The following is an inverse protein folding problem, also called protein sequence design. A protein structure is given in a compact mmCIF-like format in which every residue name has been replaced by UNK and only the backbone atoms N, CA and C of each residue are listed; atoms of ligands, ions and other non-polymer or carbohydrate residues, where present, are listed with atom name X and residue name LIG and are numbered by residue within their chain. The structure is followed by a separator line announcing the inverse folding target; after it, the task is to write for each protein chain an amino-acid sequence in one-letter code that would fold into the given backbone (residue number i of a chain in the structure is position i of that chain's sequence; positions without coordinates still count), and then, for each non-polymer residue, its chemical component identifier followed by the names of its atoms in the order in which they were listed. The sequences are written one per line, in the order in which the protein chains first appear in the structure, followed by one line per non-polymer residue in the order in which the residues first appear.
data_IF_130220523047
#
_entry.id   IF_130220523047
#
_cell.length_a   1.000
_cell.length_b   1.000
_cell.length_c   1.000
_cell.angle_alpha   90.00
_cell.angle_beta   90.00
_cell.angle_gamma   90.00
#
_symmetry.space_group_name_H-M   'P 1'
#
loop_
_entity.id
_entity.type
_entity.pdbx_description
1 polymer ?
#
# COMPACT_ATOMS: atom_id res chain seq x y z
N UNK A 1 22.20 -8.43 36.83
CA UNK A 1 22.02 -9.80 35.75
C UNK A 1 20.86 -9.05 34.96
N UNK A 2 21.52 -9.25 33.65
CA UNK A 2 20.59 -9.20 32.64
C UNK A 2 20.44 -10.04 31.62
N UNK A 3 19.61 -10.24 30.95
CA UNK A 3 18.83 -11.74 30.56
C UNK A 3 18.46 -10.41 29.20
N UNK A 4 18.69 -10.97 27.66
CA UNK A 4 18.54 -10.83 26.48
C UNK A 4 17.61 -11.87 25.60
N UNK A 5 16.86 -11.68 25.49
CA UNK A 5 15.33 -12.07 24.76
C UNK A 5 15.50 -12.58 23.40
N UNK A 6 16.55 -12.97 22.33
CA UNK A 6 16.38 -13.04 21.35
C UNK A 6 15.33 -13.37 20.43
N UNK A 7 14.62 -13.72 20.41
CA UNK A 7 13.64 -14.15 19.86
C UNK A 7 12.14 -13.76 20.58
N UNK A 8 10.77 -13.80 18.97
CA UNK A 8 9.75 -13.35 19.72
C UNK A 8 9.00 -14.61 20.72
N UNK A 9 8.11 -14.45 21.32
CA UNK A 9 8.03 -15.57 22.48
C UNK A 9 6.86 -15.08 23.78
N UNK A 10 6.69 -15.77 24.54
CA UNK A 10 6.00 -15.61 25.87
C UNK A 10 7.03 -16.42 26.62
N UNK A 11 7.46 -15.72 27.65
CA UNK A 11 8.67 -16.61 28.61
C UNK A 11 7.82 -15.99 29.93
N UNK A 12 8.17 -17.06 30.41
CA UNK A 12 7.10 -17.51 31.71
C UNK A 12 8.33 -17.90 33.26
N UNK A 13 9.08 -16.49 33.10
CA UNK A 13 10.13 -16.59 34.27
C UNK A 13 9.64 -17.07 35.24
N UNK A 14 10.37 -18.06 36.72
CA UNK A 14 10.04 -18.62 37.82
C UNK A 14 11.65 -18.35 38.95
N UNK A 15 11.30 -17.99 39.81
CA UNK A 15 12.24 -17.65 40.96
C UNK A 15 11.90 -19.16 42.04
N UNK A 16 12.86 -19.65 42.04
CA UNK A 16 12.95 -20.61 43.25
C UNK A 16 13.80 -20.46 44.23
N UNK A 17 13.50 -19.88 45.42
CA UNK A 17 13.87 -19.89 46.99
C UNK A 17 14.39 -21.25 47.87
N UNK A 18 15.14 -21.48 47.78
CA UNK A 18 15.07 -22.94 48.49
C UNK A 18 16.25 -22.16 49.87
N UNK A 19 15.32 -23.10 51.05
CA UNK A 19 16.21 -22.84 52.46
C UNK A 19 17.44 -23.37 52.19
N UNK A 20 17.83 -23.02 53.75
CA UNK A 20 19.23 -24.18 54.32
C UNK A 20 19.02 -25.33 54.77
N UNK A 21 17.61 -25.46 55.21
CA UNK A 21 16.77 -26.92 55.34
C UNK A 21 15.81 -27.68 54.09
N UNK A 22 16.54 -27.63 52.85
CA UNK A 22 16.40 -27.66 51.57
C UNK A 22 14.71 -27.67 51.42
N UNK A 23 13.98 -26.79 52.28
CA UNK A 23 12.68 -26.83 51.83
C UNK A 23 12.81 -25.56 50.64
N UNK A 24 11.89 -25.82 49.27
CA UNK A 24 12.14 -24.98 47.77
C UNK A 24 10.67 -24.44 47.93
N UNK A 25 10.51 -23.17 47.49
CA UNK A 25 9.02 -22.25 47.30
C UNK A 25 9.37 -21.22 45.91
N UNK A 26 8.37 -21.86 45.26
CA UNK A 26 8.73 -21.27 43.56
C UNK A 26 7.28 -20.41 43.69
N UNK A 27 8.34 -19.13 42.97
CA UNK A 27 7.28 -18.04 42.77
C UNK A 27 7.33 -18.29 41.41
N UNK A 28 5.74 -18.04 40.35
CA UNK A 28 5.69 -17.75 39.15
C UNK A 28 5.51 -16.24 38.44
N UNK A 29 6.54 -15.97 38.10
CA UNK A 29 6.27 -14.42 38.06
C UNK A 29 5.22 -14.32 36.71
N UNK A 30 5.10 -13.11 36.62
CA UNK A 30 4.11 -12.71 35.22
C UNK A 30 4.41 -12.99 33.66
N UNK A 31 4.10 -13.72 32.95
CA UNK A 31 4.27 -13.56 31.61
C UNK A 31 4.94 -12.65 30.92
N UNK A 32 6.06 -12.67 30.42
CA UNK A 32 6.55 -10.82 29.56
C UNK A 32 6.92 -11.93 28.02
N UNK A 33 5.78 -11.30 27.55
CA UNK A 33 5.64 -11.46 25.59
C UNK A 33 6.51 -10.56 24.89
N UNK A 34 7.38 -11.22 23.90
CA UNK A 34 7.98 -10.17 23.18
C UNK A 34 7.56 -10.41 21.91
N UNK A 35 7.17 -9.18 21.32
CA UNK A 35 7.17 -9.67 19.65
C UNK A 35 7.93 -9.23 19.08
N UNK A 36 7.12 -9.70 17.52
CA UNK A 36 8.36 -9.68 16.24
C UNK A 36 8.03 -8.10 15.99
N UNK A 37 9.34 -7.69 15.58
CA UNK A 37 9.34 -6.52 15.25
C UNK A 37 8.04 -5.91 14.27
N UNK A 38 7.58 -5.41 14.31
CA UNK A 38 6.30 -4.98 13.29
C UNK A 38 6.75 -4.30 12.15
N UNK A 39 6.29 -4.84 11.01
CA UNK A 39 6.58 -4.30 9.09
C UNK A 39 5.02 -4.11 8.57
N UNK A 40 5.08 -3.71 7.82
CA UNK A 40 4.26 -3.34 6.57
C UNK A 40 4.11 -2.98 5.39
N UNK A 41 3.45 -3.68 4.31
CA UNK A 41 4.07 -3.54 2.77
C UNK A 41 2.56 -3.25 2.67
N UNK A 42 2.42 -2.40 1.39
CA UNK A 42 1.38 -1.70 0.13
C UNK A 42 1.27 -2.87 -0.84
N UNK A 43 0.40 -3.45 -0.54
CA UNK A 43 -0.47 -3.93 -2.16
C UNK A 43 -1.20 -3.15 -2.83
N UNK A 44 -1.22 -3.16 -4.38
CA UNK A 44 -2.18 -2.48 -4.98
C UNK A 44 -2.52 -3.53 -5.88
N UNK A 45 -4.01 -3.21 -6.87
CA UNK A 45 -4.44 -3.91 -8.01
C UNK A 45 -3.55 -3.26 -9.13
N UNK A 46 -3.92 -2.13 -8.85
CA UNK A 46 -3.03 -0.77 -10.31
C UNK A 46 -2.18 -0.42 -9.57
N UNK A 47 -1.02 -0.26 -10.40
CA UNK A 47 0.36 1.29 -9.63
C UNK A 47 0.40 1.75 -11.28
N UNK A 48 -0.37 1.69 -12.34
CA UNK A 48 -0.46 3.06 -12.96
C UNK A 48 -2.54 2.85 -13.79
N UNK A 49 -3.01 3.46 -12.97
CA UNK A 49 -4.62 3.44 -13.24
C UNK A 49 -4.74 4.27 -13.98
N UNK A 50 -5.46 4.93 -14.88
CA UNK A 50 -6.09 6.14 -15.53
C UNK A 50 -6.79 7.16 -14.82
N UNK A 51 -6.27 8.43 -14.85
CA UNK A 51 -7.51 9.48 -14.13
C UNK A 51 -8.88 9.39 -14.15
N UNK A 52 -9.53 9.32 -13.03
CA UNK A 52 -10.73 8.77 -12.68
C UNK A 52 -10.88 7.18 -12.41
N UNK A 53 -10.22 6.45 -12.41
CA UNK A 53 -10.45 5.15 -12.50
C UNK A 53 -9.76 4.68 -11.03
N UNK A 54 -10.48 3.87 -9.90
CA UNK A 54 -10.70 3.31 -8.66
C UNK A 54 -9.13 2.61 -8.72
N UNK A 55 -7.91 2.75 -7.86
CA UNK A 55 -6.86 0.99 -7.51
C UNK A 55 -8.03 1.06 -6.24
N UNK A 56 -7.87 -0.57 -6.06
CA UNK A 56 -7.85 -1.07 -4.79
C UNK A 56 -6.29 -1.03 -4.25
N UNK A 57 -6.06 -0.43 -2.91
CA UNK A 57 -4.51 -0.51 -1.89
C UNK A 57 -6.02 -1.05 -0.72
N UNK A 58 -4.45 -2.07 -0.28
CA UNK A 58 -4.19 -3.43 0.86
C UNK A 58 -3.37 -2.77 1.35
N UNK A 59 -3.49 -2.94 2.80
CA UNK A 59 -2.41 -2.58 3.92
C UNK A 59 -2.12 -4.19 4.68
N UNK A 60 -0.68 -4.47 4.08
CA UNK A 60 -0.33 -6.09 5.06
C UNK A 60 0.66 -5.98 6.09
N UNK A 61 0.19 -5.81 7.03
CA UNK A 61 1.19 -6.03 8.30
C UNK A 61 1.57 -7.47 9.04
N UNK A 62 2.73 -7.47 9.61
CA UNK A 62 2.81 -8.54 10.15
C UNK A 62 4.20 -8.62 11.19
N UNK A 63 4.07 -9.17 12.06
CA UNK A 63 4.77 -9.03 13.42
C UNK A 63 3.78 -7.91 14.55
N UNK A 64 4.72 -6.87 15.45
CA UNK A 64 4.08 -6.08 16.40
C UNK A 64 2.87 -7.12 17.42
N UNK A 65 2.24 -5.95 18.03
CA UNK A 65 1.26 -7.00 18.72
C UNK A 65 -0.26 -6.63 18.38
N UNK A 66 -1.16 -7.11 18.92
CA UNK A 66 -2.81 -6.97 19.07
C UNK A 66 -3.00 -6.43 17.78
N UNK A 67 -4.21 -5.74 17.92
CA UNK A 67 -4.74 -5.12 16.69
C UNK A 67 -3.84 -3.52 15.74
N UNK A 68 -4.29 -3.88 14.49
CA UNK A 68 -3.57 -3.20 13.57
C UNK A 68 -4.36 -2.07 13.36
N UNK A 69 -3.86 -0.47 13.50
CA UNK A 69 -4.47 0.70 12.98
C UNK A 69 -3.77 1.31 11.63
N UNK A 70 -4.40 0.95 10.42
CA UNK A 70 -3.97 1.82 9.44
C UNK A 70 -4.31 3.42 9.27
N UNK A 71 -3.85 3.75 8.38
CA UNK A 71 -3.66 5.04 7.86
C UNK A 71 -3.01 5.60 6.53
N UNK A 72 -3.79 6.07 5.75
CA UNK A 72 -3.16 6.50 3.91
C UNK A 72 -2.85 8.08 4.00
N UNK A 73 -2.06 8.12 3.07
CA UNK A 73 -2.29 9.65 2.38
C UNK A 73 -2.06 9.09 1.42
N UNK A 74 -2.42 9.47 -0.18
CA UNK A 74 -2.23 9.08 -1.37
C UNK A 74 -1.72 10.26 -2.67
N UNK A 75 -1.08 10.94 -1.60
CA UNK A 75 0.02 12.16 -2.12
C UNK A 75 -1.09 13.38 -3.23
N UNK A 76 -2.19 13.19 -2.57
CA UNK A 76 -3.76 14.08 -3.34
C UNK A 76 -4.48 14.87 -2.74
N UNK A 77 -3.47 14.87 -1.32
CA UNK A 77 -4.07 15.41 -0.21
C UNK A 77 -5.98 14.58 0.50
N UNK A 78 -5.74 13.34 0.03
CA UNK A 78 -6.77 12.72 0.31
C UNK A 78 -5.89 11.75 1.09
N UNK A 79 -6.98 11.31 2.18
CA UNK A 79 -6.35 10.18 3.36
C UNK A 79 -7.51 9.10 3.57
N UNK A 80 -7.39 7.83 4.32
CA UNK A 80 -8.45 7.39 4.74
C UNK A 80 -7.62 6.52 5.73
N UNK A 81 -8.39 5.40 6.65
CA UNK A 81 -8.39 4.37 7.83
C UNK A 81 -8.61 3.33 7.77
N UNK A 82 -9.34 2.86 6.98
CA UNK A 82 -9.54 1.47 6.47
C UNK A 82 -7.75 0.36 6.18
N UNK A 83 -7.93 -0.33 6.55
CA UNK A 83 -6.51 -1.00 6.49
C UNK A 83 -6.89 -1.83 4.51
N UNK A 84 -8.40 -1.79 4.15
CA UNK A 84 -8.31 -2.31 2.78
C UNK A 84 -9.51 -0.64 2.19
N UNK A 85 -8.80 0.02 1.53
CA UNK A 85 -9.60 1.12 0.83
C UNK A 85 -9.83 0.74 -0.91
N UNK A 86 -10.01 1.65 -0.95
CA UNK A 86 -10.33 1.73 -2.81
C UNK A 86 -10.23 3.57 -2.70
N UNK A 87 -9.21 4.14 -3.85
CA UNK A 87 -8.88 5.62 -4.27
C UNK A 87 -9.02 5.57 -5.84
N UNK A 88 -9.39 6.76 -6.19
CA UNK A 88 -9.25 7.40 -7.46
C UNK A 88 -8.71 8.34 -7.38
N UNK A 89 -7.57 9.26 -8.43
CA UNK A 89 -7.25 10.22 -8.55
C UNK A 89 -7.50 10.84 -10.11
N UNK A 90 -8.18 12.13 -9.75
CA UNK A 90 -8.57 12.91 -10.76
C UNK A 90 -7.93 13.65 -11.74
N UNK A 91 -6.35 13.50 -11.28
CA UNK A 91 -5.00 14.24 -12.07
C UNK A 91 -4.55 12.99 -12.78
N UNK A 92 -3.99 12.73 -14.06
CA UNK A 92 -2.99 12.08 -14.18
C UNK A 92 -1.47 12.41 -13.46
N UNK A 93 -0.34 11.61 -13.17
CA UNK A 93 0.63 12.55 -12.48
C UNK A 93 1.12 11.60 -11.77
N UNK A 94 2.24 11.58 -11.38
CA UNK A 94 3.18 10.58 -9.81
C UNK A 94 2.56 10.78 -8.42
N UNK A 95 1.94 10.06 -7.88
CA UNK A 95 1.64 10.33 -6.75
C UNK A 95 2.36 9.13 -5.94
N UNK A 96 2.76 9.72 -4.21
CA UNK A 96 3.30 8.94 -3.87
C UNK A 96 2.14 8.17 -2.38
N UNK A 97 2.30 7.08 -2.57
CA UNK A 97 0.97 6.70 -1.52
C UNK A 97 1.69 6.16 -0.43
N UNK A 98 1.84 6.96 0.88
CA UNK A 98 2.07 6.29 2.26
C UNK A 98 1.56 6.23 3.20
N UNK A 99 1.40 4.52 3.69
CA UNK A 99 0.71 4.06 4.45
C UNK A 99 1.55 4.16 5.99
N UNK A 100 1.02 4.46 6.80
CA UNK A 100 1.34 4.19 8.48
C UNK A 100 0.54 3.08 9.13
N UNK A 101 1.17 2.35 9.44
CA UNK A 101 0.65 1.41 10.12
C UNK A 101 1.32 1.45 11.82
N UNK A 102 0.25 0.96 12.72
CA UNK A 102 0.34 1.12 14.24
C UNK A 102 0.19 -0.09 14.55
N UNK A 103 0.57 -0.27 15.65
CA UNK A 103 0.40 -1.93 16.93
C UNK A 103 -0.27 -1.38 18.00
N UNK A 104 -0.98 -2.59 18.79
CA UNK A 104 -1.29 -1.86 19.73
C UNK A 104 -0.63 -1.99 21.13
N UNK A 105 0.38 -1.84 20.89
CA UNK A 105 1.59 -1.31 21.67
C UNK A 105 2.17 0.17 21.25
N UNK A 106 1.56 0.59 20.12
CA UNK A 106 1.95 2.42 19.81
C UNK A 106 3.35 2.03 18.65
N UNK A 107 3.94 1.02 18.10
CA UNK A 107 5.09 0.84 17.23
C UNK A 107 4.21 1.35 16.03
N UNK A 108 4.88 2.12 15.58
CA UNK A 108 5.04 2.98 14.29
C UNK A 108 5.44 2.47 13.25
N UNK A 109 5.06 1.75 11.93
CA UNK A 109 5.89 1.25 10.97
C UNK A 109 5.31 2.21 9.01
N UNK A 110 5.88 2.81 8.95
CA UNK A 110 5.61 3.33 7.71
C UNK A 110 6.17 2.33 5.95
N UNK A 111 5.25 2.38 5.53
CA UNK A 111 5.51 1.70 4.09
C UNK A 111 5.14 2.57 2.96
N UNK A 112 5.80 3.23 2.06
CA UNK A 112 5.81 3.97 0.64
C UNK A 112 5.49 3.28 -0.70
N UNK A 113 4.70 3.58 -1.20
CA UNK A 113 4.21 3.06 -2.80
C UNK A 113 4.22 4.20 -4.08
N UNK A 114 4.88 4.05 -5.37
CA UNK A 114 4.46 4.84 -6.39
C UNK A 114 3.42 4.47 -7.39
N UNK A 115 2.57 5.68 -6.99
CA UNK A 115 1.50 5.06 -8.51
C UNK A 115 1.61 6.11 -9.60
N UNK A 116 1.67 5.76 -10.75
CA UNK A 116 1.76 6.78 -11.70
C UNK A 116 0.46 6.59 -12.80
N UNK A 117 -0.28 7.65 -12.43
CA UNK A 117 -1.60 7.55 -13.15
C UNK A 117 -1.25 8.46 -14.42
N UNK A 118 -2.09 7.47 -15.49
CA UNK A 118 -2.29 7.77 -16.73
C UNK A 118 -3.05 8.85 -17.21
N UNK A 119 -3.43 9.71 -18.14
CA UNK A 119 -4.15 10.23 -18.71
C UNK A 119 -5.51 9.64 -19.23
N UNK A 120 -6.67 9.98 -19.04
CA UNK A 120 -7.51 9.30 -20.10
C UNK A 120 -7.44 9.67 -21.53
N UNK A 121 -7.12 8.40 -22.27
CA UNK A 121 -6.84 8.55 -23.59
C UNK A 121 -7.91 9.13 -23.83
N UNK A 122 -8.60 10.54 -24.71
CA UNK A 122 -9.34 10.65 -25.63
C UNK A 122 -9.45 9.89 -26.70
N UNK A 123 -10.67 8.91 -27.06
CA UNK A 123 -10.81 8.74 -28.20
C UNK A 123 -10.92 10.11 -29.62
N UNK A 124 -9.88 10.22 -29.71
CA UNK A 124 -10.48 10.85 -31.32
C UNK A 124 -11.66 10.51 -31.99
N UNK A 125 -12.59 10.85 -32.09
CA UNK A 125 -13.74 10.63 -32.93
C UNK A 125 -13.60 10.63 -34.23
N UNK A 126 -13.51 9.82 -35.13
CA UNK A 126 -13.12 10.05 -36.67
C UNK A 126 -14.10 10.54 -36.90
N UNK A 127 -13.97 11.53 -37.27
CA UNK A 127 -15.32 12.64 -37.84
C UNK A 127 -15.65 11.66 -39.24
N UNK A 128 -16.48 10.90 -39.25
CA UNK A 128 -17.31 10.05 -40.49
C UNK A 128 -18.05 11.54 -41.10
N UNK A 129 -17.16 12.30 -42.03
CA UNK A 129 -17.74 12.81 -43.13
C UNK A 129 -18.55 12.30 -43.78
N UNK A 130 -19.83 12.14 -43.39
CA UNK A 130 -21.09 11.62 -44.27
C UNK A 130 -21.18 12.16 -45.59
N UNK A 131 -21.57 11.23 -46.98
CA UNK A 131 -21.55 11.73 -47.99
C UNK A 131 -20.10 11.75 -48.55
N UNK A 132 -19.12 11.82 -48.38
CA UNK A 132 -18.09 11.75 -49.43
C UNK A 132 -17.63 10.18 -49.50
N UNK A 133 -17.97 10.13 -51.20
CA UNK A 133 -17.38 8.31 -51.71
C UNK A 133 -15.44 8.71 -51.92
N UNK A 134 -15.53 7.51 -51.04
CA UNK A 134 -13.67 7.40 -50.96
C UNK A 134 -13.73 6.71 -52.59
N UNK A 135 -13.29 7.78 -53.67
CA UNK A 135 -12.23 7.84 -54.61
C UNK A 135 -10.96 6.85 -54.15
N UNK A 136 -10.96 6.08 -54.49
CA UNK A 136 -9.41 5.29 -54.55
C UNK A 136 -8.46 5.86 -55.30
N UNK A 137 -7.74 6.27 -54.64
CA UNK A 137 -6.21 6.96 -54.62
C UNK A 137 -5.34 6.63 -56.12
N UNK A 138 -5.63 4.82 -55.67
CA UNK A 138 -4.96 3.82 -56.38
C UNK A 138 -4.89 3.74 -57.92
N UNK A 139 -5.86 4.93 -58.72
CA UNK A 139 -5.16 5.78 -60.24
C UNK A 139 -5.51 6.92 -60.43
N UNK A 140 -4.29 7.19 -61.09
CA UNK A 140 -4.09 8.73 -61.88
C UNK A 140 -3.12 9.44 -60.43
N UNK A 141 -2.00 9.28 -60.68
CA UNK A 141 -0.59 10.53 -60.37
C UNK A 141 -0.79 11.37 -61.39
N UNK A 142 -1.36 12.48 -61.17
CA UNK A 142 -1.71 13.81 -62.01
C UNK A 142 -0.70 14.75 -60.36
N UNK A 143 0.41 15.58 -61.10
CA UNK A 143 0.94 16.56 -60.76
C UNK A 143 -0.06 18.01 -60.43
N UNK A 144 0.54 18.39 -59.41
CA UNK A 144 -0.20 19.86 -58.79
C UNK A 144 -0.60 21.19 -60.00
N UNK A 145 -1.83 21.79 -59.49
CA UNK A 145 -2.12 23.21 -59.61
C UNK A 145 -3.00 23.30 -58.93
N UNK A 146 -3.52 24.37 -58.61
CA UNK A 146 -3.08 25.38 -58.14
C UNK A 146 -4.38 27.01 -57.36
N UNK A 147 -3.57 27.70 -56.62
CA UNK A 147 -3.82 28.99 -55.84
C UNK A 147 -5.43 29.13 -55.53
N UNK A 148 -5.49 29.75 -54.15
CA UNK A 148 -6.08 31.15 -53.74
C UNK A 148 -4.91 31.83 -52.86
#
# INVERSE_FOLDING_TARGET
MTHIYAHPGTYSPSVTVTDALGGKNATRLAPITIFAPLTALIQASSTTPVAGQSAGLKAVATGGSGNYSCSWDFGDANTASSCVVAHSWATSGNYTVTLTVRDSQGNKVIATMYVNVQNQQSSVAQGTIAGVPFYDLAAIGIIAVIAV
#
